data_IF_305514863932
#
_entry.id   IF_305514863932
#
_cell.length_a   1.000
_cell.length_b   1.000
_cell.length_c   1.000
_cell.angle_alpha   90.00
_cell.angle_beta   90.00
_cell.angle_gamma   90.00
#
_symmetry.space_group_name_H-M   'P 1'
#
loop_
_entity.id
_entity.type
_entity.pdbx_description
1 polymer ?
#
# COMPACT_ATOMS: atom_id res chain seq x y z
N UNK A 1 56.20 63.90 14.41
CA UNK A 1 56.18 62.32 13.88
C UNK A 1 54.50 61.77 13.56
N UNK A 2 53.63 61.69 13.18
CA UNK A 2 52.21 60.90 12.75
C UNK A 2 52.52 60.78 11.51
N UNK A 3 52.35 59.19 12.19
CA UNK A 3 52.26 57.93 10.81
C UNK A 3 50.35 57.88 10.68
N UNK A 4 50.18 58.34 9.70
CA UNK A 4 48.88 58.09 9.05
C UNK A 4 48.53 56.61 8.59
N UNK A 5 47.42 55.76 9.39
CA UNK A 5 46.80 54.61 8.44
C UNK A 5 46.31 54.75 7.38
N UNK A 6 46.91 54.18 6.36
CA UNK A 6 45.33 54.06 5.14
C UNK A 6 45.15 53.01 5.50
N UNK A 7 43.67 52.65 5.83
CA UNK A 7 42.66 51.40 5.77
C UNK A 7 42.20 51.27 4.43
N UNK A 8 42.98 50.40 3.24
CA UNK A 8 42.51 50.19 2.48
C UNK A 8 41.34 49.19 1.88
N UNK A 9 39.87 49.46 1.94
CA UNK A 9 38.56 48.69 2.27
C UNK A 9 38.54 47.96 0.59
N UNK A 10 38.79 46.76 0.88
CA UNK A 10 38.60 45.45 -0.47
C UNK A 10 37.39 45.64 -0.93
N UNK A 11 36.61 45.84 -1.32
CA UNK A 11 35.69 45.47 -2.18
C UNK A 11 35.28 43.98 -2.74
N UNK A 12 34.66 43.24 -2.37
CA UNK A 12 34.51 41.85 -3.09
C UNK A 12 33.32 42.00 -3.55
N UNK A 13 33.39 42.35 -4.53
CA UNK A 13 31.67 42.31 -5.84
C UNK A 13 31.56 40.76 -5.83
N UNK A 14 30.73 40.36 -5.81
CA UNK A 14 30.26 39.21 -5.82
C UNK A 14 29.46 38.46 -6.93
N UNK A 15 29.42 38.84 -7.83
CA UNK A 15 28.42 38.66 -9.15
C UNK A 15 27.26 37.32 -9.05
N UNK A 16 26.34 37.45 -8.41
CA UNK A 16 25.62 36.44 -9.05
C UNK A 16 25.18 36.48 -10.08
N UNK A 17 25.49 34.89 -10.79
CA UNK A 17 25.43 34.56 -11.65
C UNK A 17 23.54 34.14 -11.79
N UNK A 18 22.75 34.65 -11.97
CA UNK A 18 21.65 34.06 -11.73
C UNK A 18 21.41 33.55 -13.11
N UNK A 19 21.69 32.04 -13.02
CA UNK A 19 21.24 31.64 -14.84
C UNK A 19 19.57 31.42 -14.76
N UNK A 20 19.17 31.26 -16.03
CA UNK A 20 17.77 31.16 -16.04
C UNK A 20 17.23 30.35 -15.56
N UNK A 21 16.29 31.07 -14.35
CA UNK A 21 15.32 29.70 -14.19
C UNK A 21 14.23 28.94 -14.96
N UNK A 22 14.11 28.10 -15.71
CA UNK A 22 13.46 27.43 -16.98
C UNK A 22 12.11 27.43 -16.06
N UNK A 23 11.21 28.46 -16.84
CA UNK A 23 9.97 28.46 -16.40
C UNK A 23 9.14 27.06 -16.23
N UNK A 24 8.85 26.32 -15.30
CA UNK A 24 8.27 24.86 -14.89
C UNK A 24 7.02 25.44 -16.23
N UNK A 25 6.74 24.91 -17.03
CA UNK A 25 5.49 24.57 -18.19
C UNK A 25 4.01 24.23 -16.71
N UNK A 26 3.57 24.77 -16.71
CA UNK A 26 2.08 25.46 -16.11
C UNK A 26 1.62 23.38 -16.14
N UNK A 27 0.97 22.54 -15.07
CA UNK A 27 0.77 21.69 -14.87
C UNK A 27 -0.30 21.10 -15.71
N UNK A 28 -0.37 20.80 -17.12
CA UNK A 28 -1.52 20.50 -17.90
C UNK A 28 -2.68 19.26 -17.32
N UNK A 29 -3.13 19.25 -16.19
CA UNK A 29 -4.45 18.02 -16.03
C UNK A 29 -4.82 17.85 -17.60
N UNK A 30 -5.35 18.36 -18.07
CA UNK A 30 -6.01 18.07 -18.95
C UNK A 30 -5.58 16.82 -20.63
N UNK A 31 -4.30 16.26 -20.14
CA UNK A 31 -3.97 15.37 -20.76
C UNK A 31 -3.46 14.43 -19.86
N UNK A 32 -4.40 14.35 -18.64
CA UNK A 32 -4.17 12.90 -18.02
C UNK A 32 -6.10 12.38 -17.49
N UNK A 33 -6.21 11.23 -17.51
CA UNK A 33 -7.57 10.53 -17.59
C UNK A 33 -8.19 11.37 -16.14
N UNK A 34 -9.48 11.69 -16.14
CA UNK A 34 -9.94 12.25 -15.11
C UNK A 34 -9.63 10.91 -13.43
N UNK A 35 -8.67 10.32 -12.95
CA UNK A 35 -8.42 9.78 -12.30
C UNK A 35 -8.47 10.51 -10.75
N UNK A 36 -8.54 11.90 -10.65
CA UNK A 36 -8.22 12.45 -9.79
C UNK A 36 -10.12 12.38 -8.79
N UNK A 37 -9.92 12.65 -7.56
CA UNK A 37 -10.72 12.52 -6.36
C UNK A 37 -11.17 10.89 -6.21
N UNK A 38 -12.40 10.80 -5.36
CA UNK A 38 -12.34 9.63 -4.31
C UNK A 38 -13.08 8.57 -5.50
N UNK A 39 -12.49 7.26 -5.14
CA UNK A 39 -12.90 5.87 -5.59
C UNK A 39 -12.87 5.00 -4.59
N UNK A 40 -14.34 4.40 -4.91
CA UNK A 40 -15.18 2.97 -3.70
C UNK A 40 -14.74 1.77 -4.45
N UNK A 41 -14.23 0.89 -4.13
CA UNK A 41 -14.35 -0.42 -4.46
C UNK A 41 -15.42 -0.87 -4.89
N UNK A 42 -15.84 -1.70 -6.04
CA UNK A 42 -16.63 -2.55 -6.37
C UNK A 42 -16.77 -4.15 -6.05
N UNK A 43 -17.90 -4.68 -5.65
CA UNK A 43 -17.64 -6.67 -5.52
C UNK A 43 -17.31 -6.88 -4.11
N UNK A 44 -17.31 -7.72 -3.76
CA UNK A 44 -16.73 -8.89 -2.36
C UNK A 44 -16.12 -8.32 -1.64
N UNK A 45 -16.46 -8.44 -0.12
CA UNK A 45 -15.27 -8.27 0.56
C UNK A 45 -14.11 -8.91 1.05
N UNK A 46 -13.11 -8.75 1.36
CA UNK A 46 -11.99 -9.37 1.91
C UNK A 46 -11.61 -10.73 1.09
N UNK A 47 -11.52 -10.20 -0.44
CA UNK A 47 -10.83 -11.36 -1.47
C UNK A 47 -9.90 -10.55 -2.03
N UNK A 48 -9.18 -11.24 -2.87
CA UNK A 48 -8.09 -10.49 -3.68
C UNK A 48 -8.26 -10.62 -4.71
N UNK A 49 -9.21 -11.64 -5.61
CA UNK A 49 -9.42 -12.16 -6.89
C UNK A 49 -11.40 -12.13 -6.37
N UNK A 50 -11.77 -10.55 -7.03
CA UNK A 50 -13.06 -10.17 -6.79
C UNK A 50 -13.80 -11.52 -7.78
N UNK A 51 -13.76 -12.35 -8.53
CA UNK A 51 -14.34 -13.18 -9.17
C UNK A 51 -14.56 -14.63 -8.41
N UNK A 52 -13.61 -14.81 -7.08
CA UNK A 52 -13.63 -15.61 -6.92
C UNK A 52 -13.88 -15.95 -5.48
N UNK A 53 -14.82 -17.12 -4.57
CA UNK A 53 -14.64 -17.27 -3.08
C UNK A 53 -13.87 -16.80 -2.34
N UNK A 54 -13.46 -16.92 -1.03
CA UNK A 54 -12.72 -16.10 -0.14
C UNK A 54 -12.14 -17.65 -0.36
N UNK A 55 -10.93 -17.75 0.75
CA UNK A 55 -9.99 -18.89 1.62
C UNK A 55 -10.03 -19.57 -0.28
N UNK A 56 -9.83 -21.26 0.46
CA UNK A 56 -9.37 -21.86 -1.48
C UNK A 56 -10.17 -21.69 -2.62
N UNK A 57 -11.39 -21.12 -2.22
CA UNK A 57 -12.29 -20.64 -3.82
C UNK A 57 -11.21 -19.58 -4.33
N UNK A 58 -10.40 -18.73 -3.77
CA UNK A 58 -9.19 -17.38 -4.65
C UNK A 58 -8.74 -18.40 -5.84
N UNK A 59 -8.42 -19.70 -5.89
CA UNK A 59 -7.61 -20.65 -6.41
C UNK A 59 -6.23 -19.82 -6.71
N UNK A 60 -6.19 -19.21 -5.90
CA UNK A 60 -4.27 -18.85 -6.32
C UNK A 60 -3.45 -19.79 -6.69
N UNK A 61 -2.43 -19.52 -7.39
CA UNK A 61 -1.70 -20.40 -8.25
C UNK A 61 -0.14 -20.23 -7.12
N UNK A 62 -0.24 -21.22 -5.77
CA UNK A 62 0.54 -21.50 -4.91
C UNK A 62 1.54 -22.04 -5.25
N UNK A 63 2.51 -21.91 -4.70
CA UNK A 63 3.52 -23.91 -4.94
C UNK A 63 3.25 -24.60 -3.89
N UNK A 64 3.36 -25.77 -4.12
CA UNK A 64 2.83 -27.05 -2.89
C UNK A 64 2.77 -26.25 -1.67
N UNK A 65 4.53 -25.81 -1.35
CA UNK A 65 4.59 -25.19 0.14
C UNK A 65 3.52 -24.74 0.60
N UNK A 66 3.29 -22.90 -0.42
CA UNK A 66 2.63 -22.31 0.13
C UNK A 66 1.27 -22.75 0.53
N UNK A 67 0.55 -23.75 -0.65
CA UNK A 67 -0.43 -24.20 -0.56
C UNK A 67 -0.90 -25.08 1.05
N UNK A 68 0.01 -25.95 1.13
CA UNK A 68 0.37 -26.29 2.38
C UNK A 68 -0.19 -25.45 3.96
N UNK A 69 0.91 -24.63 3.58
CA UNK A 69 0.58 -23.09 4.91
C UNK A 69 -0.38 -22.94 4.83
N UNK A 70 -0.90 -22.80 3.79
CA UNK A 70 -2.68 -21.85 3.64
C UNK A 70 -3.57 -23.19 4.03
N UNK A 71 -3.56 -24.00 3.41
CA UNK A 71 -4.34 -24.64 4.05
C UNK A 71 -4.50 -25.04 5.72
N UNK A 72 -3.41 -24.96 5.90
CA UNK A 72 -2.96 -25.05 7.49
C UNK A 72 -3.52 -24.06 8.49
N UNK A 73 -3.15 -23.05 7.74
CA UNK A 73 -3.61 -21.46 8.03
C UNK A 73 -5.17 -21.62 8.46
N UNK A 74 -6.16 -21.64 7.49
CA UNK A 74 -7.53 -21.77 7.13
C UNK A 74 -8.24 -23.00 8.19
N UNK A 75 -7.48 -24.16 8.54
CA UNK A 75 -7.71 -25.11 9.26
C UNK A 75 -7.84 -24.49 10.93
N UNK A 76 -6.67 -24.01 11.26
CA UNK A 76 -6.56 -22.92 12.45
C UNK A 76 -7.65 -21.78 12.49
N UNK A 77 -7.72 -21.57 11.55
CA UNK A 77 -8.97 -20.34 11.47
C UNK A 77 -10.31 -21.07 12.02
N UNK A 78 -10.74 -22.14 11.25
CA UNK A 78 -11.80 -22.98 11.37
C UNK A 78 -11.81 -23.56 12.88
N UNK A 79 -10.84 -23.34 14.04
CA UNK A 79 -11.22 -23.63 15.24
C UNK A 79 -11.13 -22.32 15.98
N UNK A 80 -11.42 -21.05 15.22
CA UNK A 80 -11.37 -19.61 16.24
C UNK A 80 -9.97 -19.33 16.48
N UNK A 81 -9.00 -19.51 16.00
CA UNK A 81 -7.77 -18.63 15.96
C UNK A 81 -7.93 -17.65 15.00
N UNK A 82 -6.82 -16.20 15.77
CA UNK A 82 -6.73 -15.51 14.44
C UNK A 82 -6.26 -16.08 12.80
N UNK A 83 -5.40 -17.06 13.11
CA UNK A 83 -4.65 -17.48 11.43
C UNK A 83 -3.63 -16.37 11.35
N UNK A 84 -3.52 -16.43 10.09
CA UNK A 84 -1.87 -15.79 9.94
C UNK A 84 -2.39 -14.33 8.90
N UNK A 85 -3.20 -13.73 9.58
CA UNK A 85 -3.36 -12.34 8.94
C UNK A 85 -2.48 -11.37 9.99
N UNK A 86 -1.87 -10.75 9.18
CA UNK A 86 -1.02 -9.67 9.87
C UNK A 86 -1.73 -8.59 10.57
N UNK A 87 -2.88 -8.09 10.05
CA UNK A 87 -3.97 -6.80 10.12
C UNK A 87 -3.99 -7.24 11.71
N UNK A 88 -4.37 -8.25 12.37
CA UNK A 88 -4.85 -8.37 13.92
C UNK A 88 -3.55 -7.63 14.39
N UNK A 89 -2.62 -7.60 13.92
CA UNK A 89 -1.42 -7.07 15.29
C UNK A 89 -1.13 -5.62 15.04
N UNK A 90 -2.45 -4.51 13.97
CA UNK A 90 -2.16 -3.60 13.97
C UNK A 90 -0.90 -3.12 12.33
N UNK A 91 -0.32 -4.13 12.08
CA UNK A 91 0.48 -4.23 10.43
C UNK A 91 -0.32 -4.00 9.62
N UNK A 92 -0.22 -2.86 8.73
CA UNK A 92 -0.52 -2.81 7.47
C UNK A 92 -0.63 -3.66 6.72
N UNK A 93 -1.94 -3.71 6.15
CA UNK A 93 -2.59 -4.62 4.65
C UNK A 93 -0.70 -4.83 4.01
N UNK A 94 -0.05 -3.31 3.65
CA UNK A 94 0.72 -3.34 2.53
C UNK A 94 0.24 -3.95 0.80
N UNK A 95 1.22 -3.63 -0.06
CA UNK A 95 0.46 -3.96 -1.56
C UNK A 95 0.91 -5.77 -2.04
N UNK A 96 -0.08 -6.13 -2.35
CA UNK A 96 -0.90 -5.59 -3.23
C UNK A 96 -2.38 -5.63 -2.57
N UNK A 97 -2.46 -6.06 -1.11
CA UNK A 97 -3.68 -6.06 -0.89
C UNK A 97 -4.02 -4.61 -0.71
N UNK A 98 -3.57 -3.60 -0.57
CA UNK A 98 -4.31 -2.35 -0.12
C UNK A 98 -4.80 -2.16 -0.91
N UNK A 99 -4.95 -2.27 -2.32
CA UNK A 99 -5.89 -1.87 -3.52
C UNK A 99 -7.15 -3.02 -3.42
N UNK A 100 -7.07 -3.64 -2.42
CA UNK A 100 -8.52 -4.59 -2.72
C UNK A 100 -9.45 -4.11 -0.96
N UNK A 101 -9.13 -2.84 -0.45
CA UNK A 101 -9.33 -2.61 0.70
C UNK A 101 -10.82 -1.91 0.60
N UNK A 102 -12.06 -1.95 2.07
CA UNK A 102 -12.93 -1.58 2.05
C UNK A 102 -13.37 -0.38 1.87
N UNK A 103 -12.93 0.68 2.45
CA UNK A 103 -12.80 2.01 2.49
C UNK A 103 -12.68 2.94 1.32
N UNK A 104 -13.43 4.01 0.95
CA UNK A 104 -12.48 5.09 -0.22
C UNK A 104 -11.10 4.67 -0.36
N UNK A 105 -10.53 5.56 -1.38
CA UNK A 105 -9.11 5.72 -1.66
C UNK A 105 -9.56 7.32 -3.08
N UNK A 106 -8.54 7.92 -2.41
CA UNK A 106 -8.43 9.59 -3.16
C UNK A 106 -7.01 9.35 -3.82
N UNK A 107 -7.49 9.56 -5.31
CA UNK A 107 -6.41 9.95 -6.38
C UNK A 107 -6.07 11.32 -6.84
N UNK A 108 -4.79 11.42 -6.71
CA UNK A 108 -4.30 12.94 -6.76
C UNK A 108 -3.17 12.63 -8.28
N UNK A 109 -3.65 13.15 -8.81
CA UNK A 109 -2.30 13.45 -9.84
C UNK A 109 -1.98 15.26 -10.06
N UNK A 110 -0.70 14.81 -9.94
CA UNK A 110 0.48 16.04 -9.71
C UNK A 110 1.36 15.64 -10.58
N UNK A 111 2.41 16.49 -10.89
CA UNK A 111 3.71 16.54 -12.08
C UNK A 111 4.60 15.49 -11.41
N UNK A 112 5.06 14.53 -12.09
CA UNK A 112 6.27 13.92 -11.39
C UNK A 112 5.88 13.02 -10.45
N UNK A 113 4.42 12.91 -9.77
CA UNK A 113 3.76 12.10 -8.88
C UNK A 113 2.53 11.95 -8.79
N UNK A 114 1.96 10.42 -8.60
CA UNK A 114 0.34 9.96 -8.48
C UNK A 114 0.35 9.65 -6.96
N UNK A 115 -0.56 9.94 -6.02
CA UNK A 115 -0.99 10.11 -4.78
C UNK A 115 -2.27 8.93 -4.87
N UNK A 116 -2.03 8.02 -4.32
CA UNK A 116 -3.34 7.19 -3.75
C UNK A 116 -3.35 7.48 -1.93
N UNK A 117 -4.23 7.91 -1.71
CA UNK A 117 -4.83 8.52 -0.27
C UNK A 117 -5.55 7.29 -0.01
N UNK A 118 -5.71 6.07 0.98
CA UNK A 118 -6.35 5.49 1.41
C UNK A 118 -6.68 5.82 2.85
N UNK A 119 -8.28 5.74 3.04
CA UNK A 119 -9.13 6.26 4.09
C UNK A 119 -8.62 4.86 5.28
N UNK A 120 -8.85 3.44 4.74
CA UNK A 120 -8.30 2.56 5.48
C UNK A 120 -6.58 2.75 6.26
N UNK A 121 -6.90 2.66 7.86
CA UNK A 121 -5.42 3.51 8.52
C UNK A 121 -5.02 4.20 7.58
N UNK A 122 -5.08 5.23 7.18
CA UNK A 122 -4.60 6.37 6.86
C UNK A 122 -3.80 6.05 5.80
N UNK A 123 -3.39 4.85 4.95
CA UNK A 123 -2.15 4.65 4.41
C UNK A 123 -2.07 6.05 2.67
N UNK A 124 -0.80 5.84 2.46
CA UNK A 124 -0.38 6.80 1.63
C UNK A 124 0.43 6.30 0.37
N UNK A 125 0.14 5.97 -1.04
CA UNK A 125 1.06 5.15 -1.57
C UNK A 125 1.65 6.59 -2.69
N UNK A 126 2.68 6.55 -2.88
CA UNK A 126 3.61 7.35 -3.67
C UNK A 126 3.52 6.62 -5.06
N UNK A 127 4.00 7.03 -6.33
CA UNK A 127 3.82 6.13 -7.29
C UNK A 127 4.81 7.68 -8.67
N UNK A 128 5.85 7.53 -8.28
CA UNK A 128 6.87 8.52 -9.06
C UNK A 128 6.45 8.15 -10.65
N UNK A 129 6.34 9.21 -11.65
CA UNK A 129 5.95 9.74 -12.53
C UNK A 129 6.87 10.63 -13.62
N UNK A 130 7.58 10.54 -12.79
CA UNK A 130 8.79 11.82 -13.12
C UNK A 130 10.38 11.15 -13.91
N UNK A 131 9.78 9.45 -14.26
CA UNK A 131 10.86 9.11 -15.60
C UNK A 131 12.04 8.45 -14.33
N UNK A 132 12.19 8.83 -13.34
CA UNK A 132 13.24 7.89 -12.08
C UNK A 132 13.04 6.77 -12.34
N UNK A 133 14.76 6.28 -11.79
CA UNK A 133 14.82 4.76 -12.07
C UNK A 133 14.50 4.67 -10.30
N UNK A 134 14.23 3.03 -10.43
CA UNK A 134 14.18 2.81 -8.39
C UNK A 134 15.78 2.40 -8.19
N UNK A 135 15.58 3.48 -6.80
CA UNK A 135 16.71 3.52 -6.10
C UNK A 135 17.34 1.59 -5.53
N UNK A 136 18.90 2.20 -5.58
CA UNK A 136 19.48 0.72 -5.48
C UNK A 136 19.46 0.46 -3.50
N UNK A 137 19.45 1.01 -3.02
CA UNK A 137 19.43 0.72 -1.58
C UNK A 137 17.88 1.27 -1.01
N UNK A 138 16.91 1.66 -1.56
CA UNK A 138 15.56 1.64 -0.82
C UNK A 138 15.24 1.00 0.56
N UNK A 139 14.63 1.46 1.66
CA UNK A 139 14.43 0.87 2.76
C UNK A 139 12.78 0.00 2.40
N UNK A 140 12.17 -1.00 3.03
CA UNK A 140 11.62 -1.38 2.22
C UNK A 140 10.14 -1.38 3.04
N UNK A 141 9.09 -0.98 2.62
CA UNK A 141 8.13 -0.02 3.28
C UNK A 141 6.72 -0.94 2.71
N UNK A 142 5.60 -0.59 3.61
CA UNK A 142 4.04 -1.52 3.00
C UNK A 142 4.11 -1.65 2.17
N UNK A 143 3.86 0.23 1.59
CA UNK A 143 3.23 0.33 0.46
C UNK A 143 4.60 0.29 -0.73
N UNK A 144 5.98 -0.72 -0.46
CA UNK A 144 6.78 -0.34 -1.27
C UNK A 144 7.07 0.79 -1.89
N UNK A 145 8.15 0.55 -3.24
CA UNK A 145 8.24 1.42 -3.83
C UNK A 145 7.87 1.67 -5.28
N UNK A 146 7.37 2.64 -5.38
CA UNK A 146 6.34 2.62 -6.89
C UNK A 146 6.63 3.47 -7.99
N UNK A 147 7.18 3.02 -9.25
CA UNK A 147 7.21 4.05 -10.17
C UNK A 147 6.75 3.84 -11.24
N UNK A 148 6.05 4.58 -11.82
CA UNK A 148 4.72 4.51 -12.58
C UNK A 148 5.23 5.38 -14.48
N UNK A 149 4.38 4.73 -15.04
CA UNK A 149 4.59 5.55 -16.66
C UNK A 149 3.01 5.91 -17.18
N UNK A 150 2.95 6.97 -17.51
CA UNK A 150 1.52 7.19 -18.32
C UNK A 150 1.65 6.82 -19.82
N UNK A 151 0.93 6.24 -20.28
CA UNK A 151 0.64 5.96 -21.52
C UNK A 151 -0.39 6.80 -22.15
N UNK A 152 0.31 7.22 -23.70
CA UNK A 152 -0.98 7.17 -24.44
C UNK A 152 -1.27 6.21 -25.63
N UNK A 153 -1.86 5.21 -25.56
CA UNK A 153 -2.67 4.20 -26.05
C UNK A 153 -3.11 4.43 -27.68
N UNK A 154 -3.61 5.31 -28.03
CA UNK A 154 -4.49 5.81 -29.15
C UNK A 154 -3.59 6.88 -29.93
N UNK A 155 -2.77 7.20 -29.26
CA UNK A 155 -1.71 8.77 -30.07
C UNK A 155 -2.16 9.72 -30.10
N UNK A 156 -3.54 10.11 -29.12
CA UNK A 156 -4.42 11.33 -29.25
C UNK A 156 -3.45 12.62 -28.49
N UNK A 157 -2.17 12.20 -28.14
CA UNK A 157 -1.78 12.90 -27.11
C UNK A 157 -2.06 13.76 -25.40
N UNK A 158 -2.91 12.47 -25.20
CA UNK A 158 -3.66 12.65 -24.50
C UNK A 158 -3.40 10.93 -23.76
N UNK A 159 -2.90 10.77 -22.24
CA UNK A 159 -2.68 9.83 -21.19
C UNK A 159 -4.33 9.46 -21.41
N UNK A 160 -3.96 7.35 -21.35
CA UNK A 160 -5.19 6.69 -21.09
C UNK A 160 -5.03 5.98 -19.84
N UNK A 161 -3.97 5.41 -19.51
CA UNK A 161 -3.38 4.86 -18.70
C UNK A 161 -2.60 4.57 -17.77
N UNK A 162 -2.10 4.63 -16.71
CA UNK A 162 -1.02 4.26 -15.36
C UNK A 162 -0.74 2.92 -15.28
N UNK A 163 0.66 2.95 -15.90
CA UNK A 163 1.49 1.67 -15.64
C UNK A 163 2.32 1.80 -14.84
N UNK A 164 2.26 0.97 -13.53
CA UNK A 164 3.39 1.01 -12.43
C UNK A 164 4.04 -0.41 -12.35
N UNK A 165 5.24 -0.06 -12.02
CA UNK A 165 5.91 -1.49 -11.10
C UNK A 165 5.90 -0.74 -9.76
N UNK A 166 6.01 -1.76 -8.43
CA UNK A 166 5.96 -1.63 -7.38
C UNK A 166 7.03 -2.75 -6.91
N UNK A 167 8.40 -2.25 -6.14
CA UNK A 167 9.19 -3.34 -5.42
C UNK A 167 9.27 -2.44 -3.77
N UNK A 168 10.10 -3.16 -3.23
CA UNK A 168 10.99 -3.51 -1.68
C UNK A 168 9.72 -3.15 -0.28
N UNK A 169 8.67 -4.19 -0.65
CA UNK A 169 7.81 -4.47 0.26
C UNK A 169 8.10 -5.08 1.12
N UNK A 170 7.69 -4.53 2.44
CA UNK A 170 7.89 -4.78 3.72
C UNK A 170 7.13 -5.88 4.14
N UNK A 171 7.33 -6.88 4.83
CA UNK A 171 6.94 -8.33 5.62
C UNK A 171 6.40 -7.98 6.79
N UNK A 172 5.79 -8.89 7.10
CA UNK A 172 4.85 -9.99 6.90
C UNK A 172 3.56 -9.62 6.08
N UNK A 173 3.17 -9.99 5.09
CA UNK A 173 2.07 -9.49 4.06
C UNK A 173 1.37 -10.84 3.84
N UNK A 174 0.02 -10.67 3.70
CA UNK A 174 -1.08 -11.70 2.73
C UNK A 174 -1.89 -10.98 1.81
N UNK A 175 -1.99 -11.69 0.96
CA UNK A 175 -3.16 -11.39 -0.75
C UNK A 175 -4.51 -10.72 -0.04
N UNK A 176 -4.86 -11.31 1.19
CA UNK A 176 -6.76 -11.36 1.44
C UNK A 176 -6.19 -11.42 3.12
N UNK A 177 -7.37 -11.20 3.90
CA UNK A 177 -7.96 -11.45 5.31
C UNK A 177 -7.66 -12.32 5.35
N UNK A 178 -7.85 -13.81 4.66
CA UNK A 178 -8.20 -15.38 4.73
C UNK A 178 -6.61 -15.55 5.29
N UNK A 179 -5.85 -14.93 5.26
CA UNK A 179 -4.10 -15.36 5.53
C UNK A 179 -3.97 -15.99 4.12
N UNK A 180 -4.10 -15.72 2.82
CA UNK A 180 -3.29 -16.03 1.70
C UNK A 180 -2.12 -15.47 1.79
N UNK A 181 -1.17 -16.24 1.67
CA UNK A 181 0.32 -16.09 1.66
C UNK A 181 0.99 -15.34 0.59
N UNK A 182 1.64 -14.15 0.85
CA UNK A 182 2.80 -13.83 -0.07
C UNK A 182 4.18 -14.07 0.46
N UNK A 183 5.08 -14.04 -0.21
CA UNK A 183 6.48 -14.91 0.41
C UNK A 183 7.35 -13.91 1.06
N UNK A 184 8.09 -14.16 1.97
CA UNK A 184 8.56 -13.03 2.82
C UNK A 184 10.13 -13.39 2.34
N UNK A 185 10.40 -13.34 0.99
CA UNK A 185 11.73 -13.00 0.92
C UNK A 185 11.86 -11.45 0.47
N UNK A 186 11.00 -10.52 0.61
CA UNK A 186 10.96 -9.44 0.09
C UNK A 186 11.15 -9.16 -1.26
N UNK A 187 10.95 -10.09 -2.24
CA UNK A 187 11.85 -10.22 -3.89
C UNK A 187 10.14 -9.84 -4.46
N UNK A 188 8.62 -9.63 -3.93
CA UNK A 188 7.88 -9.69 -4.50
C UNK A 188 7.88 -8.05 -5.67
N UNK A 189 7.40 -8.42 -6.81
CA UNK A 189 7.09 -7.71 -7.93
C UNK A 189 5.35 -7.53 -8.16
N UNK A 190 4.99 -6.24 -8.08
CA UNK A 190 3.42 -5.59 -8.65
C UNK A 190 3.55 -5.11 -10.00
N UNK A 191 2.71 -5.44 -10.73
CA UNK A 191 2.97 -4.61 -11.98
C UNK A 191 1.64 -4.03 -12.10
N UNK A 192 0.76 -3.04 -12.39
CA UNK A 192 -0.39 -2.43 -12.56
C UNK A 192 -0.67 -1.56 -13.52
N UNK A 193 -2.17 -1.79 -13.77
CA UNK A 193 -2.64 -0.98 -14.83
C UNK A 193 -3.60 -0.51 -14.51
N UNK A 194 -3.88 1.08 -14.21
CA UNK A 194 -4.15 1.78 -13.90
C UNK A 194 -5.26 2.41 -15.26
N UNK A 195 -6.91 2.11 -15.75
CA UNK A 195 -7.68 2.97 -16.70
C UNK A 195 -9.19 2.96 -16.27
N UNK A 196 -9.70 3.85 -16.98
CA UNK A 196 -11.10 4.10 -16.79
C UNK A 196 -11.47 3.16 -18.06
N UNK A 197 -12.86 3.01 -17.88
CA UNK A 197 -13.62 2.53 -18.57
C UNK A 197 -14.61 3.29 -19.79
N UNK A 198 -13.77 3.20 -20.73
CA UNK A 198 -14.51 3.80 -22.00
C UNK A 198 -15.70 4.53 -22.42
N UNK A 199 -16.74 3.62 -22.32
CA UNK A 199 -18.38 3.91 -21.61
C UNK A 199 -18.76 4.67 -20.48
N UNK A 200 -17.75 4.28 -19.58
CA UNK A 200 -18.35 4.83 -18.03
C UNK A 200 -17.13 5.25 -17.38
N UNK A 201 -16.60 6.55 -17.58
CA UNK A 201 -15.63 7.30 -16.85
C UNK A 201 -16.10 7.25 -15.82
N UNK A 202 -16.91 7.14 -15.09
CA UNK A 202 -16.78 7.27 -13.23
C UNK A 202 -16.13 5.05 -13.10
N UNK A 203 -16.26 4.30 -13.75
CA UNK A 203 -15.32 3.18 -13.39
C UNK A 203 -13.76 3.17 -13.53
N UNK A 204 -13.38 3.03 -12.64
CA UNK A 204 -11.42 2.67 -12.84
C UNK A 204 -11.67 1.59 -12.53
N UNK A 205 -10.85 0.75 -13.30
CA UNK A 205 -9.89 -0.74 -12.97
C UNK A 205 -8.19 -0.66 -12.65
N UNK A 206 -8.18 -1.23 -12.20
CA UNK A 206 -6.67 -2.23 -11.94
C UNK A 206 -6.62 -2.91 -12.14
N UNK A 207 -5.93 -3.50 -12.84
CA UNK A 207 -5.28 -4.91 -13.48
C UNK A 207 -3.42 -5.04 -12.74
N UNK A 208 -4.13 -5.93 -11.80
CA UNK A 208 -2.99 -6.13 -10.74
C UNK A 208 -2.02 -7.45 -11.06
N UNK A 209 -0.90 -7.32 -11.56
CA UNK A 209 -0.64 -8.65 -11.97
C UNK A 209 1.04 -8.95 -10.29
N UNK A 210 0.93 -10.07 -9.82
CA UNK A 210 1.69 -10.52 -9.02
C UNK A 210 3.01 -10.91 -9.25
N UNK A 211 3.89 -11.04 -8.89
CA UNK A 211 5.03 -11.64 -9.29
C UNK A 211 5.56 -12.16 -7.85
N UNK A 212 5.69 -13.44 -7.08
CA UNK A 212 5.97 -13.97 -6.23
C UNK A 212 6.39 -14.73 -5.85
N UNK A 213 7.18 -15.33 -5.40
CA UNK A 213 7.75 -16.93 -4.99
C UNK A 213 6.91 -17.99 -3.84
N UNK A 214 5.66 -17.33 -3.77
CA UNK A 214 4.92 -18.23 -2.78
C UNK A 214 3.95 -18.76 -4.20
N UNK A 215 3.86 -18.39 -5.68
CA UNK A 215 3.46 -18.73 -6.51
C UNK A 215 4.34 -19.55 -7.70
N UNK A 216 3.35 -20.38 -8.25
CA UNK A 216 3.94 -21.18 -9.47
C UNK A 216 3.96 -20.50 -10.95
N UNK A 217 3.35 -19.09 -11.25
CA UNK A 217 3.53 -18.48 -12.08
C UNK A 217 2.61 -17.06 -11.66
N UNK A 218 3.06 -16.03 -12.25
CA UNK A 218 2.24 -14.73 -11.96
C UNK A 218 0.75 -14.41 -11.78
N UNK A 219 0.03 -13.84 -11.18
CA UNK A 219 -1.11 -13.85 -10.73
C UNK A 219 -1.72 -12.65 -10.85
N UNK A 220 -2.86 -12.23 -11.78
CA UNK A 220 -3.41 -11.23 -12.79
C UNK A 220 -4.58 -11.00 -11.89
N UNK A 221 -5.20 -10.06 -11.41
CA UNK A 221 -6.96 -9.97 -10.89
C UNK A 221 -6.84 -8.51 -11.24
N UNK A 222 -8.50 -8.21 -11.61
CA UNK A 222 -8.54 -6.90 -11.97
C UNK A 222 -9.84 -6.47 -10.79
N UNK A 223 -9.23 -5.13 -9.99
CA UNK A 223 -9.95 -4.25 -9.61
C UNK A 223 -11.06 -3.45 -10.09
N UNK A 224 -12.08 -3.57 -9.65
CA UNK A 224 -13.25 -2.62 -9.89
C UNK A 224 -13.35 -1.57 -8.99
N UNK A 225 -13.37 -0.48 -9.37
CA UNK A 225 -13.55 1.07 -8.41
C UNK A 225 -14.58 1.99 -9.16
N UNK A 226 -15.63 2.24 -8.37
CA UNK A 226 -16.60 3.65 -8.92
C UNK A 226 -16.23 4.85 -8.34
N UNK A 227 -16.68 5.68 -8.91
CA UNK A 227 -16.07 7.10 -8.79
C UNK A 227 -17.34 7.26 -7.43
N UNK A 228 -16.68 8.28 -6.14
CA UNK A 228 -17.67 8.55 -5.20
C UNK A 228 -18.08 9.85 -6.10
N UNK A 229 -19.26 10.12 -5.91
CA UNK A 229 -20.00 11.66 -6.34
C UNK A 229 -20.24 12.52 -4.72
N UNK A 230 -20.25 12.20 -4.09
CA UNK A 230 -20.65 12.62 -2.38
C UNK A 230 -19.32 12.15 -1.51
N UNK A 231 -18.12 13.07 -1.92
CA UNK A 231 -16.63 11.93 -0.95
C UNK A 231 -16.87 12.66 0.30
N UNK A 232 -16.71 11.49 1.12
CA UNK A 232 -16.61 11.64 3.10
C UNK A 232 -15.58 11.21 3.03
N UNK A 233 -14.54 11.53 4.12
CA UNK A 233 -13.51 10.99 4.69
C UNK A 233 -13.38 10.86 5.75
N UNK A 234 -12.95 9.29 6.31
CA UNK A 234 -13.28 9.41 8.00
C UNK A 234 -12.23 8.85 7.89
N UNK A 235 -11.33 9.04 9.04
CA UNK A 235 -10.44 8.74 10.13
C UNK A 235 -10.57 7.60 10.16
N UNK A 236 -9.65 6.27 9.78
CA UNK A 236 -9.67 5.32 10.49
C UNK A 236 -8.27 4.73 10.94
N UNK A 237 -7.78 4.38 11.96
CA UNK A 237 -6.95 4.34 12.73
C UNK A 237 -6.82 2.82 13.63
N UNK A 238 -5.86 2.16 13.45
CA UNK A 238 -5.88 0.65 13.66
C UNK A 238 -5.98 0.39 14.96
N UNK A 239 -5.72 1.54 16.31
CA UNK A 239 -5.55 1.52 17.76
C UNK A 239 -7.38 1.90 18.16
N UNK A 240 -8.08 2.45 17.52
CA UNK A 240 -8.81 2.78 17.77
C UNK A 240 -10.20 1.75 17.73
N UNK A 241 -10.08 1.14 16.61
CA UNK A 241 -10.78 0.19 16.79
C UNK A 241 -11.19 -1.63 17.05
N UNK A 242 -8.93 -1.91 17.27
CA UNK A 242 -8.76 -3.48 17.47
C UNK A 242 -7.91 -2.96 18.64
N UNK A 243 -8.66 -3.96 19.87
CA UNK A 243 -7.31 -3.89 21.20
C UNK A 243 -6.70 -5.33 20.74
N UNK A 244 -6.30 -5.51 20.04
CA UNK A 244 -5.36 -7.24 20.29
C UNK A 244 -3.71 -7.02 20.84
N UNK A 245 -3.46 -7.68 21.48
CA UNK A 245 -2.11 -8.17 21.79
C UNK A 245 -1.64 -9.35 21.65
N UNK A 246 -0.57 -9.53 21.62
CA UNK A 246 0.21 -10.90 21.18
C UNK A 246 0.77 -11.47 22.75
N UNK A 247 0.88 -12.67 23.16
CA UNK A 247 1.38 -12.41 24.00
C UNK A 247 1.32 -14.33 23.87
N UNK A 248 3.10 -14.47 23.97
CA UNK A 248 3.80 -16.04 23.55
C UNK A 248 3.30 -16.73 22.63
N UNK A 249 2.83 -15.50 21.26
CA UNK A 249 2.67 -16.40 20.44
C UNK A 249 0.82 -16.62 19.92
N UNK A 250 0.24 -16.37 20.90
CA UNK A 250 -1.27 -16.19 21.00
C UNK A 250 -1.61 -15.05 20.71
N UNK A 251 -2.33 -14.53 20.11
CA UNK A 251 -3.71 -13.45 20.63
C UNK A 251 -4.50 -13.50 21.52
N UNK A 252 -4.96 -12.30 21.96
CA UNK A 252 -5.76 -12.17 23.37
C UNK A 252 -6.42 -10.66 22.67
N UNK A 253 -7.68 -10.36 23.26
CA UNK A 253 -8.18 -8.68 23.11
C UNK A 253 -7.99 -8.06 24.30
N UNK A 254 -8.22 -7.10 24.26
CA UNK A 254 -8.79 -6.34 25.49
C UNK A 254 -9.84 -5.68 25.73
N UNK A 255 -10.86 -5.67 26.97
CA UNK A 255 -12.14 -5.16 26.85
C UNK A 255 -12.00 -3.99 27.05
N UNK A 256 -13.08 -2.61 27.02
CA UNK A 256 -13.12 -1.28 27.05
C UNK A 256 -12.11 -1.26 28.63
N UNK A 257 -12.45 -1.97 29.88
CA UNK A 257 -11.33 -1.64 30.74
C UNK A 257 -10.12 -2.37 30.58
N UNK A 258 -9.37 -2.64 29.53
CA UNK A 258 -8.19 -2.92 28.79
C UNK A 258 -7.49 -4.12 29.82
N UNK A 259 -8.56 -5.35 30.06
CA UNK A 259 -8.47 -6.38 30.67
C UNK A 259 -8.61 -7.46 29.31
N UNK A 260 -7.65 -8.45 29.81
CA UNK A 260 -7.58 -9.42 28.18
C UNK A 260 -8.70 -10.38 28.20
N UNK A 261 -9.39 -10.49 27.50
CA UNK A 261 -10.26 -11.34 27.05
C UNK A 261 -9.61 -12.44 26.12
N UNK A 262 -10.58 -13.79 26.53
CA UNK A 262 -10.16 -14.77 24.73
C UNK A 262 -10.19 -14.31 23.57
N UNK A 263 -9.40 -14.18 22.30
CA UNK A 263 -9.96 -14.30 21.45
C UNK A 263 -10.73 -15.51 20.46
N UNK A 264 -10.44 -16.74 21.27
CA UNK A 264 -11.96 -17.48 20.66
C UNK A 264 -11.80 -18.76 21.74
N UNK A 265 -12.97 -19.24 21.92
CA UNK A 265 -13.79 -19.30 22.95
C UNK A 265 -12.75 -21.16 23.42
N UNK A 266 -12.51 -20.74 24.77
CA UNK A 266 -11.68 -21.92 25.38
C UNK A 266 -10.02 -21.75 25.23
N UNK A 267 -9.79 -20.50 24.86
CA UNK A 267 -8.33 -20.38 24.88
C UNK A 267 -8.02 -20.08 26.23
N UNK A 268 -6.75 -20.41 26.43
CA UNK A 268 -6.48 -20.31 28.12
C UNK A 268 -5.71 -18.96 28.29
N UNK A 269 -5.62 -18.80 29.73
CA UNK A 269 -4.95 -17.16 30.29
C UNK A 269 -3.65 -17.35 29.67
N UNK A 270 -3.35 -16.17 29.24
CA UNK A 270 -1.97 -16.18 28.65
C UNK A 270 -0.99 -16.76 30.15
N UNK A 271 0.29 -17.12 29.89
CA UNK A 271 1.16 -17.00 30.85
C UNK A 271 2.48 -15.76 30.96
N UNK A 272 1.72 -15.47 32.22
CA UNK A 272 2.46 -13.27 32.53
C UNK A 272 3.84 -13.66 33.51
N UNK A 273 4.14 -14.71 33.60
CA UNK A 273 5.34 -14.82 34.84
C UNK A 273 5.91 -14.00 34.73
N UNK A 274 6.64 -14.43 33.04
CA UNK A 274 7.82 -13.51 32.80
C UNK A 274 7.36 -12.28 31.90
N UNK A 275 6.36 -11.72 32.04
CA UNK A 275 6.23 -10.80 31.47
C UNK A 275 7.08 -9.69 31.78
N UNK A 276 7.45 -9.04 32.77
CA UNK A 276 8.43 -7.96 33.28
C UNK A 276 10.18 -8.00 33.15
N UNK A 277 10.05 -9.27 32.50
CA UNK A 277 11.66 -9.62 32.64
C UNK A 277 12.30 -9.21 30.94
N UNK A 278 10.97 -8.94 30.01
CA UNK A 278 11.83 -8.76 28.90
C UNK A 278 11.42 -7.17 28.51
N UNK A 279 11.46 -6.74 29.81
CA UNK A 279 11.64 -4.93 29.53
C UNK A 279 12.68 -4.12 30.22
N UNK A 280 13.99 -5.18 30.16
CA UNK A 280 15.41 -4.98 30.60
C UNK A 280 15.76 -4.61 29.47
#
# INVERSE_FOLDING_TARGET
>A
MQFRDMIGAVALATSLIAGPVAAQQPFDQSKYPAFAGQWQRVGPLGVFDPTKPSGLGQQAPLTPEYQAKFEANLAEVKQGKSGDDPVYTCIPEGMPRAMTLVLPMEVVVTPGTTYILMEYLSMLRRIYTDGREFPADEEPSWMGYSIGKWIDEDGDGRFDVLEVETRDLKNPRTFDPSGLPVHADGQTVIKERFYLDKANPDTLYDQITTYDHALTRPWTVVRTMRREKKPIWVESICAEGIVHVNIGGEHYMLDDEGLLIPFWKGQPAPDLRHFNEQSK
#
